data_IF_730018029285
#
_entry.id   IF_730018029285
#
_cell.length_a   1.000
_cell.length_b   1.000
_cell.length_c   1.000
_cell.angle_alpha   90.00
_cell.angle_beta   90.00
_cell.angle_gamma   90.00
#
_symmetry.space_group_name_H-M   'P 1'
#
loop_
_entity.id
_entity.type
_entity.pdbx_description
1 polymer ?
#
# COMPACT_ATOMS: atom_id res chain seq x y z
N UNK A 1 51.33 -26.94 -46.99
CA UNK A 1 50.21 -25.30 -46.26
C UNK A 1 49.53 -25.86 -45.67
N UNK A 2 49.35 -25.08 -44.89
CA UNK A 2 47.48 -24.92 -43.77
C UNK A 2 46.59 -24.32 -43.98
N UNK A 3 45.36 -25.30 -43.80
CA UNK A 3 44.32 -24.62 -43.82
C UNK A 3 43.43 -25.12 -42.22
N UNK A 4 43.59 -25.09 -41.51
CA UNK A 4 42.52 -25.96 -40.49
C UNK A 4 40.75 -24.96 -40.82
N UNK A 5 40.34 -25.51 -41.17
CA UNK A 5 38.81 -25.52 -40.83
C UNK A 5 38.94 -25.34 -38.95
N UNK A 6 38.17 -23.97 -38.45
CA UNK A 6 37.45 -23.26 -37.62
C UNK A 6 36.12 -23.18 -37.59
N UNK A 7 35.40 -24.45 -37.17
CA UNK A 7 33.77 -24.32 -36.94
C UNK A 7 33.71 -23.30 -36.00
N UNK A 8 33.28 -22.07 -36.17
CA UNK A 8 32.44 -21.05 -34.90
C UNK A 8 31.25 -21.59 -34.54
N UNK A 9 31.38 -22.24 -33.36
CA UNK A 9 29.93 -22.28 -32.51
C UNK A 9 29.58 -21.23 -31.78
N UNK A 10 28.36 -20.56 -32.74
CA UNK A 10 28.10 -19.38 -31.88
C UNK A 10 26.85 -20.22 -30.84
N UNK A 11 27.44 -20.02 -29.45
CA UNK A 11 26.23 -20.12 -27.85
C UNK A 11 25.35 -19.06 -27.78
N UNK A 12 24.32 -18.89 -28.69
CA UNK A 12 23.03 -18.27 -28.18
C UNK A 12 22.81 -18.64 -26.44
N UNK A 13 23.46 -17.36 -25.57
CA UNK A 13 22.60 -17.96 -24.21
C UNK A 13 21.16 -16.98 -24.55
N UNK A 14 20.10 -17.62 -24.42
CA UNK A 14 18.79 -16.93 -24.16
C UNK A 14 18.19 -17.00 -22.77
N UNK A 15 18.42 -16.24 -22.25
CA UNK A 15 18.18 -15.73 -20.95
C UNK A 15 16.87 -15.91 -20.98
N UNK A 16 15.91 -17.14 -20.49
CA UNK A 16 14.28 -17.02 -19.94
C UNK A 16 14.22 -16.06 -18.69
N UNK A 17 13.23 -14.78 -18.95
CA UNK A 17 13.47 -14.61 -17.88
C UNK A 17 11.93 -15.55 -17.61
N UNK A 18 12.03 -15.90 -16.23
CA UNK A 18 10.65 -16.20 -16.08
C UNK A 18 9.95 -15.14 -15.11
N UNK A 19 8.88 -14.64 -15.85
CA UNK A 19 7.97 -13.77 -15.09
C UNK A 19 7.39 -14.52 -14.17
N UNK A 20 7.39 -14.42 -12.82
CA UNK A 20 6.21 -14.91 -11.91
C UNK A 20 5.35 -14.19 -12.14
N UNK A 21 3.94 -14.45 -13.34
CA UNK A 21 2.76 -14.41 -13.43
C UNK A 21 2.19 -14.24 -11.61
N UNK A 22 1.92 -13.01 -10.68
CA UNK A 22 1.03 -12.43 -9.65
C UNK A 22 -0.27 -13.10 -10.00
N UNK A 23 -0.76 -14.20 -9.94
CA UNK A 23 -2.45 -14.08 -9.23
C UNK A 23 -2.78 -13.05 -8.65
N UNK A 24 -3.95 -12.05 -8.87
CA UNK A 24 -4.29 -11.35 -8.21
C UNK A 24 -5.21 -11.41 -7.03
N UNK A 25 -4.76 -11.49 -6.35
CA UNK A 25 -5.38 -11.82 -4.69
C UNK A 25 -5.48 -10.34 -3.77
N UNK A 26 -6.38 -10.38 -3.52
CA UNK A 26 -6.18 -9.47 -2.18
C UNK A 26 -5.22 -9.45 -1.11
N UNK A 27 -4.24 -8.87 -0.85
CA UNK A 27 -3.43 -8.72 0.34
C UNK A 27 -4.55 -8.58 1.97
N UNK A 28 -3.65 -9.44 2.85
CA UNK A 28 -3.98 -8.98 4.29
C UNK A 28 -3.21 -7.88 5.13
N UNK A 29 -3.62 -6.19 4.97
CA UNK A 29 -3.16 -5.40 5.53
C UNK A 29 -3.10 -5.04 6.75
N UNK A 30 -1.66 -5.24 7.22
CA UNK A 30 -1.21 -4.54 8.63
C UNK A 30 -1.89 -3.10 8.93
N UNK A 31 -2.78 -3.14 9.59
CA UNK A 31 -3.24 -2.02 9.69
C UNK A 31 -2.97 -0.77 11.24
N UNK A 32 -2.85 0.09 11.49
CA UNK A 32 -1.96 0.75 12.59
C UNK A 32 -2.79 0.59 13.48
N UNK A 33 -2.16 -0.04 14.30
CA UNK A 33 -2.04 -0.35 16.23
C UNK A 33 -1.77 0.97 16.34
N UNK A 34 -3.20 1.89 16.79
CA UNK A 34 -2.93 3.49 17.46
C UNK A 34 -2.91 2.73 18.65
N UNK A 35 -1.97 3.27 19.41
CA UNK A 35 -1.87 3.48 20.66
C UNK A 35 -1.96 4.47 22.10
N UNK A 36 -1.71 5.66 21.19
CA UNK A 36 -2.01 7.10 21.74
C UNK A 36 -2.53 8.22 19.99
N UNK A 37 -2.84 9.49 20.77
CA UNK A 37 -3.20 10.01 19.40
C UNK A 37 -1.29 10.63 18.95
N UNK A 38 -1.29 10.12 17.79
CA UNK A 38 0.03 10.52 17.23
C UNK A 38 0.99 9.25 17.30
N UNK A 39 0.64 8.01 17.72
CA UNK A 39 2.01 7.19 18.31
C UNK A 39 1.07 5.86 17.72
N UNK A 40 1.59 4.90 16.92
CA UNK A 40 0.65 3.69 16.58
C UNK A 40 2.11 2.78 15.89
N UNK A 41 1.84 1.32 15.53
CA UNK A 41 3.18 0.75 15.04
C UNK A 41 2.02 -0.11 13.44
N UNK A 42 2.70 -0.03 12.57
CA UNK A 42 2.33 -1.06 11.54
C UNK A 42 3.55 -2.24 11.37
N UNK A 43 3.05 -3.43 10.26
CA UNK A 43 4.28 -4.33 10.11
C UNK A 43 4.42 -4.30 8.39
N UNK A 44 5.45 -4.14 8.02
CA UNK A 44 5.51 -4.34 6.45
C UNK A 44 7.01 -5.04 6.39
N UNK A 45 6.37 -6.31 5.78
CA UNK A 45 7.74 -6.80 5.31
C UNK A 45 8.31 -7.59 6.37
N UNK A 46 8.08 -7.66 7.43
CA UNK A 46 8.76 -8.17 9.03
C UNK A 46 9.18 -7.44 9.57
N UNK A 47 9.43 -6.00 9.00
CA UNK A 47 9.46 -4.99 9.76
C UNK A 47 8.77 -4.14 10.83
N UNK A 48 8.92 -4.10 12.04
CA UNK A 48 7.80 -2.99 13.10
C UNK A 48 8.31 -1.52 12.65
N UNK A 49 7.20 -0.54 12.08
CA UNK A 49 7.55 0.39 11.33
C UNK A 49 6.50 1.43 12.31
N UNK A 50 7.11 2.44 12.89
CA UNK A 50 6.78 3.56 14.26
C UNK A 50 5.77 4.60 13.06
N UNK A 51 4.19 4.45 13.35
CA UNK A 51 3.14 5.70 12.60
C UNK A 51 3.21 6.88 13.81
N UNK A 52 3.28 7.85 13.42
CA UNK A 52 2.91 9.05 13.77
C UNK A 52 1.94 9.91 13.10
N UNK A 53 0.95 10.36 13.89
CA UNK A 53 -0.15 11.27 13.17
C UNK A 53 0.16 12.72 14.04
N UNK A 54 -0.20 13.75 13.04
CA UNK A 54 -0.04 15.29 13.73
C UNK A 54 -0.85 15.14 12.98
N UNK A 55 -2.24 16.43 13.29
CA UNK A 55 -3.39 17.35 12.86
C UNK A 55 -3.78 18.28 13.60
N UNK A 56 -4.15 19.56 13.01
CA UNK A 56 -5.10 20.09 14.08
C UNK A 56 -5.92 19.95 14.50
N UNK A 57 -6.25 18.94 14.63
CA UNK A 57 -7.94 18.48 15.19
C UNK A 57 -8.45 16.95 15.09
N UNK A 58 -7.53 16.49 15.09
CA UNK A 58 -7.60 14.49 15.50
C UNK A 58 -7.51 14.64 17.12
N UNK A 59 -8.81 14.21 17.65
CA UNK A 59 -9.16 14.18 19.65
C UNK A 59 -9.10 12.42 19.60
N UNK A 60 -9.46 11.86 18.90
CA UNK A 60 -9.95 10.48 19.64
C UNK A 60 -9.13 9.16 19.08
N UNK A 61 -9.07 8.24 19.86
CA UNK A 61 -8.37 7.03 19.35
C UNK A 61 -9.67 5.85 19.40
N UNK A 62 -10.24 5.21 18.92
CA UNK A 62 -11.09 4.04 19.22
C UNK A 62 -10.55 2.86 18.30
N UNK A 63 -11.01 1.53 18.68
CA UNK A 63 -11.01 0.28 18.56
C UNK A 63 -12.89 -0.31 18.48
N UNK A 64 -13.41 0.67 18.61
CA UNK A 64 -14.72 0.33 18.43
C UNK A 64 -15.24 -0.20 17.07
N UNK A 65 -15.05 -1.60 16.49
CA UNK A 65 -15.32 -2.06 15.23
C UNK A 65 -16.67 -1.49 14.38
N UNK A 66 -17.78 -1.18 15.26
CA UNK A 66 -18.76 -0.28 14.42
C UNK A 66 -18.04 1.02 13.45
N UNK A 67 -17.02 1.35 13.35
CA UNK A 67 -15.93 1.79 12.45
C UNK A 67 -15.97 1.24 11.02
N UNK A 68 -15.41 0.28 11.00
CA UNK A 68 -15.07 -0.54 10.03
C UNK A 68 -16.56 -1.32 9.82
N UNK A 69 -17.63 -1.59 10.01
CA UNK A 69 -18.35 -2.61 9.95
C UNK A 69 -19.01 -1.79 8.22
N UNK A 70 -19.01 -2.73 7.58
CA UNK A 70 -19.33 -2.87 6.07
C UNK A 70 -20.86 -3.15 6.30
N UNK A 71 -21.82 -2.58 5.33
CA UNK A 71 -23.12 -3.11 4.69
C UNK A 71 -23.63 -3.08 3.83
N UNK A 72 -22.77 -2.32 2.34
CA UNK A 72 -23.13 -3.07 1.40
C UNK A 72 -22.12 -4.05 0.23
N UNK A 73 -23.07 -4.45 -0.36
CA UNK A 73 -22.00 -4.91 -1.13
C UNK A 73 -21.56 -4.71 -2.85
N UNK A 74 -20.59 -4.13 -3.44
CA UNK A 74 -19.11 -4.37 -2.33
C UNK A 74 -18.53 -3.49 -1.33
N UNK A 75 -17.91 -4.09 -0.35
CA UNK A 75 -17.87 -3.73 1.13
C UNK A 75 -16.83 -2.55 0.72
N UNK A 76 -16.94 -1.66 2.10
CA UNK A 76 -16.49 -0.18 1.61
C UNK A 76 -14.91 -0.41 1.89
N UNK A 77 -14.51 -1.33 2.63
CA UNK A 77 -13.02 -1.68 3.06
C UNK A 77 -12.14 -2.84 2.17
N UNK A 78 -13.17 -3.97 1.98
CA UNK A 78 -12.74 -5.36 1.42
C UNK A 78 -13.44 -5.56 -0.05
N UNK A 79 -13.65 -4.59 -0.80
CA UNK A 79 -14.81 -4.17 -1.72
C UNK A 79 -13.35 -3.66 -3.22
N UNK A 80 -12.02 -4.64 -2.67
CA UNK A 80 -11.42 -4.48 -3.78
C UNK A 80 -10.78 -5.73 -3.82
N UNK A 81 -9.53 -5.54 -4.88
CA UNK A 81 -8.62 -6.47 -5.10
C UNK A 81 -7.33 -6.31 -4.42
N UNK A 82 -7.22 -5.55 -3.84
CA UNK A 82 -5.87 -5.16 -2.89
C UNK A 82 -6.13 -5.49 -1.17
N UNK A 83 -7.51 -5.36 -1.20
CA UNK A 83 -7.87 -5.27 1.04
C UNK A 83 -8.40 -6.47 1.08
N UNK A 84 -7.89 -7.34 1.76
CA UNK A 84 -8.40 -8.82 2.40
C UNK A 84 -9.73 -8.30 3.48
N UNK A 85 -8.88 -7.35 4.48
CA UNK A 85 -9.61 -7.22 5.84
C UNK A 85 -9.49 -5.52 5.92
N UNK A 86 -10.54 -5.27 6.99
CA UNK A 86 -11.13 -4.13 7.18
C UNK A 86 -10.36 -3.71 8.51
N UNK A 87 -10.13 -2.05 8.92
CA UNK A 87 -8.98 -2.31 9.89
C UNK A 87 -10.24 -2.72 11.62
N UNK A 88 -9.39 -2.12 12.40
CA UNK A 88 -9.73 -2.55 13.83
C UNK A 88 -9.52 -1.38 15.09
N UNK A 89 -8.50 -0.51 14.75
CA UNK A 89 -8.34 0.58 15.51
C UNK A 89 -8.91 1.47 14.51
N UNK A 90 -8.70 3.05 15.12
CA UNK A 90 -8.93 4.19 14.05
C UNK A 90 -8.39 5.44 15.17
N UNK A 91 -7.48 6.70 14.14
CA UNK A 91 -8.25 8.40 15.00
C UNK A 91 -9.03 8.55 14.08
N UNK A 92 -9.87 9.19 15.34
CA UNK A 92 -11.04 9.67 15.08
C UNK A 92 -11.34 10.89 15.45
N UNK A 93 -12.60 12.02 15.14
CA UNK A 93 -13.15 13.03 15.74
C UNK A 93 -12.28 14.32 15.09
N UNK A 94 -11.52 13.78 13.65
CA UNK A 94 -11.07 14.59 12.57
C UNK A 94 -11.90 15.95 12.42
N UNK A 95 -11.59 17.03 12.51
CA UNK A 95 -12.55 18.41 12.50
C UNK A 95 -11.92 18.94 10.95
N UNK A 96 -11.32 19.89 11.34
CA UNK A 96 -10.33 20.25 9.94
C UNK A 96 -8.86 20.46 9.89
N UNK A 97 -8.55 21.50 9.04
CA UNK A 97 -7.33 21.62 8.59
C UNK A 97 -6.18 20.58 8.15
N UNK A 98 -5.10 21.00 8.58
CA UNK A 98 -4.13 19.91 8.11
C UNK A 98 -3.87 18.69 8.99
N UNK A 99 -3.79 17.96 8.21
CA UNK A 99 -3.48 16.13 8.90
C UNK A 99 -2.48 15.68 8.43
N UNK A 100 -1.71 15.02 8.92
CA UNK A 100 -0.59 14.58 8.61
C UNK A 100 -0.02 12.94 9.04
N UNK A 101 0.22 11.99 8.21
CA UNK A 101 0.65 10.94 8.98
C UNK A 101 2.04 10.74 8.66
N UNK A 102 2.80 10.13 9.75
CA UNK A 102 4.44 9.75 9.15
C UNK A 102 4.70 8.46 9.51
N UNK A 103 5.80 8.04 8.90
CA UNK A 103 6.48 6.59 9.16
C UNK A 103 7.87 7.14 9.62
N UNK A 104 8.45 5.83 10.80
CA UNK A 104 9.75 6.10 10.88
C UNK A 104 10.91 5.35 9.61
N UNK A 105 10.28 4.59 9.01
CA UNK A 105 10.90 4.77 7.79
C UNK A 105 9.37 4.32 6.20
N UNK A 106 10.38 4.08 5.12
CA UNK A 106 9.38 4.47 4.08
C UNK A 106 8.47 3.17 4.37
N UNK A 107 7.37 3.10 3.93
CA UNK A 107 5.96 1.76 3.53
C UNK A 107 6.03 2.36 2.27
N UNK A 108 5.75 1.29 1.86
CA UNK A 108 5.40 1.06 0.06
C UNK A 108 3.93 0.62 0.11
N UNK A 109 3.70 1.20 -1.08
CA UNK A 109 2.30 1.47 -1.47
C UNK A 109 1.17 1.24 -0.18
N UNK A 110 1.26 2.37 0.82
CA UNK A 110 0.11 2.24 1.82
C UNK A 110 -1.26 2.20 1.56
N UNK A 111 -1.93 1.94 2.04
CA UNK A 111 -3.34 1.96 2.36
C UNK A 111 -4.10 2.54 3.02
N UNK A 112 -5.17 3.70 3.12
CA UNK A 112 -5.81 4.41 4.04
C UNK A 112 -6.89 4.14 3.41
N UNK A 113 -7.98 4.27 4.90
CA UNK A 113 -9.24 3.71 4.96
C UNK A 113 -10.01 5.15 5.61
N UNK A 114 -11.07 5.36 5.15
CA UNK A 114 -11.87 6.15 5.63
C UNK A 114 -13.37 5.68 6.18
N UNK A 115 -13.95 6.39 7.17
CA UNK A 115 -15.81 6.54 7.52
C UNK A 115 -16.11 7.69 7.82
N UNK A 116 -17.27 8.18 7.64
CA UNK A 116 -17.93 8.85 7.53
C UNK A 116 -17.40 10.33 7.11
N UNK A 117 -16.88 10.27 6.22
CA UNK A 117 -16.32 11.56 5.61
C UNK A 117 -17.35 12.35 4.54
N UNK A 118 -17.66 14.04 5.33
CA UNK A 118 -19.10 14.49 4.96
C UNK A 118 -20.11 14.25 5.92
N UNK A 119 -21.37 14.85 5.50
CA UNK A 119 -22.74 14.51 6.11
C UNK A 119 -23.65 14.23 5.55
N UNK A 120 -24.72 13.68 6.22
CA UNK A 120 -25.87 13.53 5.31
C UNK A 120 -26.64 15.04 4.37
N UNK A 121 -25.91 16.05 4.73
CA UNK A 121 -26.65 17.13 4.50
C UNK A 121 -25.44 17.55 3.49
N UNK A 122 -24.36 17.79 4.08
CA UNK A 122 -22.91 18.78 2.77
C UNK A 122 -21.95 17.55 3.00
N UNK A 123 -21.17 17.18 2.12
CA UNK A 123 -20.15 16.59 1.77
C UNK A 123 -18.90 17.33 2.11
N UNK A 124 -17.63 16.62 2.32
CA UNK A 124 -16.02 17.19 2.53
C UNK A 124 -15.47 16.51 1.85
N UNK A 125 -14.31 17.48 1.08
CA UNK A 125 -13.33 17.70 0.25
C UNK A 125 -11.59 16.92 0.76
N UNK A 126 -11.11 16.14 1.10
CA UNK A 126 -9.87 15.92 1.61
C UNK A 126 -8.85 16.12 -0.17
N UNK A 127 -8.03 16.93 0.37
CA UNK A 127 -6.95 17.42 -0.82
C UNK A 127 -5.74 16.83 -0.22
N UNK A 128 -4.96 16.06 -0.79
CA UNK A 128 -3.68 14.94 -0.64
C UNK A 128 -2.69 15.87 -0.73
N UNK A 129 -1.33 15.66 -0.97
CA UNK A 129 -0.17 16.31 -0.92
C UNK A 129 0.61 15.74 -1.90
N UNK A 130 -0.05 14.58 -2.17
CA UNK A 130 0.80 13.28 -3.47
C UNK A 130 -0.80 12.50 -4.37
N UNK A 131 -1.24 12.17 -5.59
CA UNK A 131 -1.68 11.19 -5.89
C UNK A 131 -2.06 9.97 -4.61
N UNK A 132 -3.12 9.44 -5.73
CA UNK A 132 -3.47 7.78 -5.20
C UNK A 132 -4.44 7.28 -6.07
N UNK A 133 -4.54 6.17 -5.84
CA UNK A 133 -5.52 5.12 -6.25
C UNK A 133 -6.80 4.56 -5.40
N UNK A 134 -8.00 4.88 -5.98
CA UNK A 134 -9.00 4.99 -5.53
C UNK A 134 -9.17 3.49 -5.54
N UNK A 135 -9.72 2.51 -4.31
CA UNK A 135 -9.78 1.40 -4.17
C UNK A 135 -11.13 0.82 -4.27
N UNK A 136 -11.84 1.39 -3.16
CA UNK A 136 -13.12 1.01 -2.78
C UNK A 136 -13.86 2.24 -1.80
N UNK A 137 -15.20 1.81 -2.16
CA UNK A 137 -16.73 2.73 -1.61
C UNK A 137 -17.28 1.47 -1.16
N UNK A 138 -18.38 1.70 -0.15
CA UNK A 138 -19.77 1.17 0.28
C UNK A 138 -20.54 1.61 1.53
N UNK A 139 -21.24 1.04 1.97
CA UNK A 139 -21.83 1.47 3.38
C UNK A 139 -21.13 1.28 4.27
N UNK A 140 -21.63 2.07 5.31
CA UNK A 140 -21.00 2.23 6.29
C UNK A 140 -21.79 2.09 7.89
N UNK A 141 -21.35 2.01 8.95
CA UNK A 141 -21.83 2.05 9.76
C UNK A 141 -23.01 3.90 10.06
N UNK A 142 -22.38 4.72 9.09
CA UNK A 142 -22.73 6.39 9.43
C UNK A 142 -23.43 6.16 8.37
N UNK A 143 -22.99 5.73 7.32
CA UNK A 143 -24.36 5.94 5.60
C UNK A 143 -23.82 5.25 4.75
N UNK A 144 -24.74 5.03 3.46
CA UNK A 144 -24.09 4.77 2.55
C UNK A 144 -23.78 5.89 1.45
N UNK A 145 -23.35 6.96 1.91
CA UNK A 145 -22.74 8.15 1.10
C UNK A 145 -21.74 7.62 -0.11
N UNK A 146 -21.49 8.54 -1.06
CA UNK A 146 -20.66 8.22 -1.85
C UNK A 146 -19.65 9.09 -0.87
N UNK A 147 -18.26 7.87 -2.17
CA UNK A 147 -16.60 8.49 -1.55
C UNK A 147 -16.07 8.11 -2.92
N UNK A 148 -15.34 9.38 -3.57
CA UNK A 148 -15.09 9.08 -4.84
C UNK A 148 -14.03 10.15 -5.41
N UNK A 149 -13.06 9.86 -6.14
CA UNK A 149 -11.79 10.48 -6.16
C UNK A 149 -12.56 11.84 -7.59
N UNK A 150 -11.97 12.60 -7.52
CA UNK A 150 -12.52 13.95 -8.25
C UNK A 150 -11.46 14.65 -8.89
N UNK A 151 -10.18 14.02 -8.21
CA UNK A 151 -9.19 14.58 -9.10
C UNK A 151 -7.80 13.71 -8.86
N UNK A 152 -6.70 13.30 -9.31
CA UNK A 152 -5.55 12.56 -8.80
C UNK A 152 -5.35 12.49 -7.09
N UNK A 153 -5.28 13.35 -6.43
CA UNK A 153 -4.93 13.69 -5.13
C UNK A 153 -6.31 14.44 -4.18
N UNK A 154 -7.65 14.11 -4.58
CA UNK A 154 -8.44 15.37 -4.10
C UNK A 154 -10.01 13.78 -3.95
N UNK A 155 -10.08 13.50 -2.70
CA UNK A 155 -11.21 13.05 -1.87
C UNK A 155 -12.79 13.20 -1.48
N UNK A 156 -13.63 13.24 -1.98
CA UNK A 156 -15.15 13.78 -1.81
C UNK A 156 -15.77 12.63 -1.24
N UNK A 157 -16.43 12.94 -0.25
CA UNK A 157 -17.37 12.01 0.56
C UNK A 157 -18.50 13.15 1.32
N UNK A 158 -20.06 12.16 1.01
CA UNK A 158 -21.03 12.52 1.90
C UNK A 158 -21.22 11.62 2.58
N UNK A 159 -20.58 11.26 3.86
CA UNK A 159 -21.27 10.00 4.87
C UNK A 159 -20.32 8.93 3.60
N UNK A 160 -19.55 9.76 3.16
CA UNK A 160 -18.82 8.36 2.59
C UNK A 160 -17.51 7.59 3.12
N UNK A 161 -17.76 6.55 2.70
CA UNK A 161 -16.60 5.05 3.51
C UNK A 161 -16.17 4.35 2.49
N UNK A 162 -14.32 4.13 2.45
CA UNK A 162 -13.66 3.55 1.46
C UNK A 162 -12.70 3.66 1.79
N UNK A 163 -11.71 3.09 1.31
CA UNK A 163 -10.34 3.12 0.86
C UNK A 163 -9.88 3.53 -0.69
N UNK A 164 -8.34 3.90 -0.40
CA UNK A 164 -7.62 4.74 -1.22
C UNK A 164 -6.07 3.83 -0.61
N UNK A 165 -5.28 4.27 -2.37
CA UNK A 165 -3.79 3.66 -2.38
C UNK A 165 -2.63 4.71 -2.72
N UNK A 166 -1.57 4.78 -1.79
CA UNK A 166 -0.58 5.88 -2.13
C UNK A 166 0.71 4.80 -2.76
N UNK A 167 0.91 4.88 -3.99
CA UNK A 167 1.51 4.23 -4.82
C UNK A 167 3.09 4.27 -5.10
N UNK A 168 4.25 3.38 -4.69
CA UNK A 168 5.55 3.43 -4.16
C UNK A 168 5.96 3.46 -2.58
N UNK A 169 7.17 4.29 -2.25
CA UNK A 169 7.92 4.04 -1.15
C UNK A 169 7.53 5.48 -1.00
N UNK A 170 6.29 5.87 0.16
CA UNK A 170 6.33 7.24 0.94
C UNK A 170 6.63 7.27 2.85
N UNK A 171 7.44 8.16 2.84
CA UNK A 171 8.19 8.14 4.71
C UNK A 171 6.63 9.39 5.55
N UNK A 172 5.48 10.02 4.38
CA UNK A 172 4.28 10.99 5.13
C UNK A 172 3.25 10.83 4.40
N UNK A 173 2.13 11.37 4.45
CA UNK A 173 0.99 11.30 3.75
C UNK A 173 0.64 12.58 4.43
N UNK A 174 -0.02 13.94 4.11
CA UNK A 174 -0.40 14.96 4.48
C UNK A 174 -2.06 14.87 3.70
N UNK A 175 -2.88 15.55 3.95
CA UNK A 175 -3.77 15.75 3.88
C UNK A 175 -4.97 17.06 4.43
N UNK A 176 -5.65 17.79 3.86
CA UNK A 176 -6.44 18.93 4.62
C UNK A 176 -7.69 18.90 3.97
N UNK A 177 -8.49 19.11 4.90
CA UNK A 177 -10.15 18.84 4.93
C UNK A 177 -10.90 20.35 4.43
N UNK A 178 -11.16 20.47 3.14
CA UNK A 178 -11.81 21.85 2.97
C UNK A 178 -12.62 22.71 3.75
N UNK A 179 -13.66 22.18 4.65
CA UNK A 179 -13.96 23.40 5.93
C UNK A 179 -13.83 22.16 6.75
N UNK A 180 -14.77 22.52 7.87
CA UNK A 180 -14.86 21.71 9.36
C UNK A 180 -15.82 20.71 8.82
N UNK A 181 -15.74 19.70 9.53
CA UNK A 181 -16.59 18.59 9.44
C UNK A 181 -16.63 18.47 11.01
N UNK A 182 -17.64 17.89 11.97
CA UNK A 182 -17.73 17.29 13.18
C UNK A 182 -17.32 16.25 13.53
N UNK A 183 -17.17 14.90 12.37
CA UNK A 183 -17.13 13.84 12.98
C UNK A 183 -16.32 12.97 11.51
N UNK A 184 -15.15 12.62 11.58
CA UNK A 184 -14.85 11.65 10.50
C UNK A 184 -13.40 10.56 11.12
N UNK A 185 -13.12 10.01 10.69
CA UNK A 185 -11.97 9.01 11.22
C UNK A 185 -11.01 8.11 9.64
N UNK A 186 -10.06 7.18 10.06
CA UNK A 186 -9.30 6.95 9.88
C UNK A 186 -8.58 5.95 9.87
N UNK A 187 -7.77 4.76 9.09
CA UNK A 187 -6.70 4.06 9.32
C UNK A 187 -5.62 3.84 8.16
N UNK A 188 -4.66 3.87 8.39
CA UNK A 188 -3.34 3.34 7.09
C UNK A 188 -2.94 2.13 7.95
N UNK A 189 -2.75 1.34 6.90
CA UNK A 189 -1.64 -0.07 6.64
C UNK A 189 -1.01 -0.10 5.19
N UNK A 190 -0.14 -1.13 5.61
CA UNK A 190 0.54 -2.00 4.41
C UNK A 190 0.65 -3.01 4.73
N UNK A 191 0.24 -3.98 3.53
CA UNK A 191 0.68 -5.14 2.88
C UNK A 191 1.77 -5.92 2.83
N UNK A 192 2.70 -6.60 3.07
CA UNK A 192 3.74 -7.31 2.74
C UNK A 192 3.81 -6.94 1.32
N UNK A 193 4.68 -6.51 0.49
CA UNK A 193 5.24 -6.61 -0.65
C UNK A 193 6.18 -7.88 -0.66
N UNK A 194 5.98 -8.26 -1.83
CA UNK A 194 6.67 -9.39 -2.26
C UNK A 194 7.99 -8.54 -3.03
N UNK A 195 8.65 -7.80 -2.42
CA UNK A 195 10.00 -7.71 -2.98
C UNK A 195 10.43 -8.60 -3.76
N UNK A 196 10.39 -8.29 -5.44
CA UNK A 196 11.44 -9.53 -6.29
C UNK A 196 12.53 -9.50 -5.56
N UNK A 197 13.45 -10.12 -5.00
CA UNK A 197 14.93 -10.54 -4.51
C UNK A 197 15.95 -9.74 -5.30
N UNK A 198 16.62 -9.01 -5.12
CA UNK A 198 17.54 -8.04 -5.88
C UNK A 198 17.95 -8.88 -6.90
N UNK A 199 18.05 -8.60 -8.55
CA UNK A 199 18.49 -9.07 -9.71
C UNK A 199 19.76 -9.51 -9.49
N UNK A 200 20.08 -8.57 -8.55
CA UNK A 200 21.85 -9.05 -7.97
C UNK A 200 21.83 -10.86 -7.26
N UNK A 201 20.88 -11.37 -6.77
CA UNK A 201 21.31 -12.44 -6.36
C UNK A 201 20.91 -13.54 -7.47
N UNK A 202 19.78 -13.23 -8.35
CA UNK A 202 19.82 -14.10 -9.16
C UNK A 202 21.33 -14.20 -10.60
N UNK A 203 21.86 -12.99 -10.26
CA UNK A 203 22.55 -12.62 -11.20
C UNK A 203 23.71 -13.27 -10.78
N UNK A 204 24.17 -13.06 -9.01
CA UNK A 204 25.00 -14.25 -8.34
C UNK A 204 24.68 -15.51 -8.65
N UNK A 205 23.78 -16.19 -8.37
CA UNK A 205 23.46 -17.78 -8.93
C UNK A 205 23.98 -17.84 -9.99
N UNK A 206 23.59 -17.41 -11.12
CA UNK A 206 23.91 -17.39 -12.84
C UNK A 206 25.44 -17.30 -12.51
N UNK A 207 25.92 -16.31 -11.75
CA UNK A 207 27.58 -16.06 -11.87
C UNK A 207 28.41 -17.55 -11.43
N UNK A 208 27.87 -17.61 -10.07
CA UNK A 208 28.61 -18.78 -9.43
C UNK A 208 27.96 -20.14 -10.54
N UNK A 209 27.24 -20.04 -10.76
CA UNK A 209 26.77 -21.65 -11.83
C UNK A 209 27.79 -21.56 -12.95
N UNK A 210 28.25 -20.05 -13.56
CA UNK A 210 28.65 -20.01 -14.86
C UNK A 210 30.76 -20.41 -14.59
N UNK A 211 30.47 -19.95 -13.37
CA UNK A 211 32.21 -19.93 -12.88
C UNK A 211 32.78 -21.81 -12.02
N UNK A 212 31.00 -22.85 -12.09
CA UNK A 212 31.18 -23.99 -11.46
C UNK A 212 31.52 -24.71 -12.93
N UNK A 213 30.79 -24.51 -14.05
CA UNK A 213 30.74 -25.44 -15.40
C UNK A 213 32.59 -24.99 -15.82
N UNK A 214 33.01 -23.80 -15.59
CA UNK A 214 33.97 -23.19 -16.47
C UNK A 214 35.09 -24.35 -15.85
N UNK A 215 35.43 -24.08 -14.19
CA UNK A 215 36.31 -24.98 -13.57
C UNK A 215 35.85 -26.57 -13.82
N UNK A 216 34.60 -27.08 -13.92
CA UNK A 216 34.84 -28.37 -14.41
C UNK A 216 35.07 -28.94 -16.02
N UNK A 217 35.37 -27.58 -16.68
CA UNK A 217 35.72 -28.00 -18.21
C UNK A 217 37.14 -28.10 -18.24
N UNK A 218 37.94 -27.24 -17.53
CA UNK A 218 39.21 -27.22 -17.67
C UNK A 218 40.02 -28.53 -16.69
N UNK A 219 39.60 -29.06 -16.09
CA UNK A 219 40.20 -30.11 -15.19
C UNK A 219 39.42 -31.50 -16.19
N UNK A 220 38.92 -31.52 -17.27
CA UNK A 220 38.59 -32.40 -18.16
C UNK A 220 39.86 -32.52 -19.30
N UNK A 221 40.23 -31.19 -19.14
CA UNK A 221 41.48 -31.28 -20.74
C UNK A 221 42.41 -31.35 -20.51
N UNK A 222 43.11 -31.21 -18.90
CA UNK A 222 44.29 -31.85 -18.81
C UNK A 222 44.53 -33.47 -18.07
#
# INVERSE_FOLDING_TARGET
MIRKTLTVSFVAAAMVAIGVVKEAKADVISWTDWTSLGSGILSQNGATIGVGYSGASGTGISSDARRWRESSTPGAYTGSTVIDNAPVDSITQIYAGSNTVTFAQAVIDPVMTFFSIGNGGTGLYLTFDQDFEFLSTGGGNWGNGPLIQTASNVLYGREGNGAIQFLGAVTSISWSANRYESYYGFNVGAAATVVPEPASLALLGVGLAGLGIARRRSRKAA
#
